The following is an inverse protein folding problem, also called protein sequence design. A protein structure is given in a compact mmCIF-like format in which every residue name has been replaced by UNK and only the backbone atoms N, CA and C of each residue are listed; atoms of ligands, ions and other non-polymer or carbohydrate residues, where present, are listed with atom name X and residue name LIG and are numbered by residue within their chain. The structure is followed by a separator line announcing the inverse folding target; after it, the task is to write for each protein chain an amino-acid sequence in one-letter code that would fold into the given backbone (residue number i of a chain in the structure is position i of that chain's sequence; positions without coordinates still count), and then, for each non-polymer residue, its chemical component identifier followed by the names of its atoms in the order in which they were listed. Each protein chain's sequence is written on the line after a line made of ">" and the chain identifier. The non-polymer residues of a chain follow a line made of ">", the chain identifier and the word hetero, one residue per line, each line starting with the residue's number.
data_IF_542006486210
#
_entry.id   IF_542006486210
#
_cell.length_a   1.000
_cell.length_b   1.000
_cell.length_c   1.000
_cell.angle_alpha   90.00
_cell.angle_beta   90.00
_cell.angle_gamma   90.00
#
_symmetry.space_group_name_H-M   'P 1'
#
loop_
_entity.id
_entity.type
_entity.pdbx_description
1 polymer ?
#
# COMPACT_ATOMS: atom_id res chain seq x y z
N UNK A 1 -32.10 27.65 16.72
CA UNK A 1 -32.93 27.83 16.10
C UNK A 1 -33.10 26.04 15.76
N UNK A 2 -34.36 25.63 15.61
CA UNK A 2 -35.10 24.07 15.21
C UNK A 2 -35.01 24.00 13.70
N UNK A 3 -34.52 23.52 12.77
CA UNK A 3 -34.74 23.84 11.75
C UNK A 3 -35.73 22.97 11.42
N UNK A 4 -36.81 23.25 11.05
CA UNK A 4 -38.83 22.45 9.81
C UNK A 4 -38.43 21.97 8.76
N UNK A 5 -38.37 21.16 8.58
CA UNK A 5 -38.43 20.17 7.26
C UNK A 5 -39.62 20.31 6.70
N UNK A 6 -40.28 20.62 5.59
CA UNK A 6 -42.05 20.46 5.22
C UNK A 6 -41.85 19.00 4.83
N UNK A 7 -43.05 18.50 5.05
CA UNK A 7 -43.50 16.73 4.40
C UNK A 7 -42.65 15.86 5.09
N UNK A 8 -41.74 16.00 6.42
CA UNK A 8 -40.94 15.13 7.27
C UNK A 8 -41.89 14.43 8.39
N UNK A 9 -42.43 13.43 8.42
CA UNK A 9 -42.97 12.49 9.28
C UNK A 9 -42.57 12.45 10.36
N UNK A 10 -43.22 12.05 11.36
CA UNK A 10 -42.91 12.00 12.66
C UNK A 10 -41.66 11.16 13.10
N UNK A 11 -41.38 9.81 12.32
CA UNK A 11 -40.74 8.68 12.47
C UNK A 11 -38.89 9.22 11.70
N UNK A 12 -39.25 9.54 10.81
CA UNK A 12 -37.67 10.56 10.17
C UNK A 12 -37.82 11.85 11.11
N UNK A 13 -38.60 11.91 11.83
CA UNK A 13 -37.99 13.42 12.62
C UNK A 13 -37.24 12.98 14.14
N UNK A 14 -37.43 11.91 14.38
CA UNK A 14 -37.32 10.91 15.29
C UNK A 14 -35.87 10.02 15.24
N UNK A 15 -36.02 9.74 13.93
CA UNK A 15 -34.69 9.42 13.33
C UNK A 15 -33.36 10.14 13.53
N UNK A 16 -33.94 11.25 12.57
CA UNK A 16 -32.81 12.60 12.90
C UNK A 16 -32.30 12.78 13.70
N UNK A 17 -33.02 13.02 15.06
CA UNK A 17 -32.89 13.36 16.18
C UNK A 17 -31.79 12.14 16.72
N UNK A 18 -32.11 10.97 16.47
CA UNK A 18 -31.47 10.34 17.36
C UNK A 18 -30.13 9.98 16.39
N UNK A 19 -29.62 10.26 15.06
CA UNK A 19 -28.74 10.64 14.09
C UNK A 19 -27.79 11.66 15.11
N UNK A 20 -28.53 12.22 15.26
CA UNK A 20 -28.02 13.73 15.98
C UNK A 20 -27.33 13.75 17.02
N UNK A 21 -28.08 12.95 18.27
CA UNK A 21 -27.40 12.33 19.29
C UNK A 21 -26.20 11.66 19.42
N UNK A 22 -26.34 10.81 18.57
CA UNK A 22 -25.46 9.49 18.51
C UNK A 22 -24.31 10.67 17.60
N UNK A 23 -24.17 11.59 17.32
CA UNK A 23 -22.93 11.91 16.40
C UNK A 23 -22.40 13.14 18.03
N UNK A 24 -22.96 13.93 18.70
CA UNK A 24 -22.65 14.28 19.84
C UNK A 24 -22.12 13.32 20.93
N UNK A 25 -22.06 11.84 20.97
CA UNK A 25 -21.03 11.47 21.96
C UNK A 25 -20.41 10.53 21.34
N UNK A 26 -19.81 10.64 20.29
CA UNK A 26 -18.70 9.98 19.97
C UNK A 26 -17.63 11.59 19.89
N UNK A 27 -16.97 11.27 21.42
CA UNK A 27 -15.91 11.45 22.17
C UNK A 27 -14.37 11.19 20.59
N UNK A 28 -13.81 11.95 20.14
CA UNK A 28 -12.45 11.42 19.24
C UNK A 28 -11.99 10.27 20.00
N UNK A 29 -12.35 8.45 19.45
CA UNK A 29 -11.65 7.81 19.95
C UNK A 29 -9.90 8.29 20.01
N UNK A 30 -9.64 8.22 21.75
CA UNK A 30 -7.95 8.70 20.97
C UNK A 30 -6.95 7.48 20.56
N UNK A 31 -6.28 7.80 19.26
CA UNK A 31 -5.86 7.57 18.22
C UNK A 31 -4.22 6.79 19.79
N UNK A 32 -4.41 5.49 19.48
CA UNK A 32 -3.05 5.29 20.62
C UNK A 32 -1.99 6.22 19.67
N UNK A 33 -1.86 6.89 20.40
CA UNK A 33 -0.38 7.45 20.09
C UNK A 33 0.85 6.44 20.28
N UNK A 34 0.83 5.56 19.40
CA UNK A 34 2.20 4.96 19.37
C UNK A 34 3.35 5.38 19.03
N UNK A 35 3.65 6.63 19.65
CA UNK A 35 4.61 7.34 19.18
C UNK A 35 5.97 6.42 19.21
N UNK A 36 6.13 5.19 18.28
CA UNK A 36 7.25 5.82 17.73
C UNK A 36 7.81 6.76 16.97
N UNK A 37 8.96 7.55 18.17
CA UNK A 37 9.07 8.77 16.75
C UNK A 37 10.20 8.34 16.27
N UNK A 38 9.70 8.00 15.07
CA UNK A 38 10.81 7.91 14.10
C UNK A 38 10.62 9.17 13.43
N UNK A 39 11.45 10.30 14.00
CA UNK A 39 11.54 11.08 12.72
C UNK A 39 12.25 10.49 11.69
N UNK A 40 11.67 10.90 10.16
CA UNK A 40 12.25 10.50 9.12
C UNK A 40 13.55 10.93 9.00
N UNK A 41 14.12 10.10 9.37
CA UNK A 41 16.33 10.51 8.96
C UNK A 41 15.66 11.21 7.62
N UNK A 42 16.23 12.29 7.33
CA UNK A 42 16.18 13.04 5.68
C UNK A 42 16.61 11.75 4.83
N UNK A 43 17.05 11.09 4.21
CA UNK A 43 16.93 10.37 3.28
C UNK A 43 15.68 10.63 2.26
N UNK A 44 16.28 12.01 1.22
CA UNK A 44 15.06 12.07 0.46
C UNK A 44 15.38 10.57 -0.57
N UNK A 45 15.79 9.50 -0.66
CA UNK A 45 15.52 8.46 -1.52
C UNK A 45 14.77 7.36 -0.69
N UNK A 46 13.64 7.05 -1.33
CA UNK A 46 12.58 5.67 -1.65
C UNK A 46 12.76 4.21 -2.24
N UNK A 47 12.98 3.11 -1.56
CA UNK A 47 13.28 2.13 -2.44
C UNK A 47 11.47 1.54 -2.51
N UNK A 48 11.48 1.43 -3.96
CA UNK A 48 9.97 0.88 -3.67
C UNK A 48 10.15 -0.49 -3.87
N UNK A 49 10.12 -2.00 -3.31
CA UNK A 49 10.31 -3.22 -3.72
C UNK A 49 8.82 -4.01 -4.14
N UNK A 50 8.76 -4.32 -5.37
CA UNK A 50 8.01 -5.16 -5.64
C UNK A 50 8.12 -6.52 -6.04
N UNK A 51 7.64 -7.60 -6.53
CA UNK A 51 7.83 -8.38 -6.56
C UNK A 51 7.85 -9.56 -8.03
N UNK A 52 8.51 -8.80 -9.00
CA UNK A 52 8.69 -8.83 -10.48
C UNK A 52 9.99 -9.92 -10.34
N UNK A 53 10.49 -10.40 -11.06
CA UNK A 53 11.63 -11.59 -11.30
C UNK A 53 12.84 -10.73 -11.44
N UNK A 54 12.67 -9.41 -12.35
CA UNK A 54 13.65 -8.29 -12.21
C UNK A 54 14.56 -8.31 -11.20
N UNK A 55 13.73 -8.10 -9.46
CA UNK A 55 14.77 -7.99 -8.87
C UNK A 55 15.66 -8.45 -8.13
N UNK A 56 15.74 -10.23 -8.98
CA UNK A 56 16.07 -10.92 -8.69
C UNK A 56 17.91 -11.23 -8.12
N UNK A 57 18.11 -9.98 -8.88
CA UNK A 57 19.71 -10.18 -9.31
C UNK A 57 19.93 -8.96 -7.99
N UNK A 58 18.78 -8.37 -7.43
CA UNK A 58 19.32 -7.77 -6.45
C UNK A 58 19.34 -7.80 -5.05
N UNK A 59 20.22 -7.63 -4.38
CA UNK A 59 20.77 -7.88 -2.71
C UNK A 59 19.95 -6.12 -2.30
N UNK A 60 18.91 -6.98 -1.73
CA UNK A 60 18.09 -5.53 -1.01
C UNK A 60 18.63 -5.33 0.59
N UNK A 61 19.94 -5.75 0.81
CA UNK A 61 19.75 -5.23 2.12
C UNK A 61 21.43 -4.40 1.67
N UNK A 62 21.61 -4.17 0.56
CA UNK A 62 22.78 -3.60 -0.26
C UNK A 62 22.34 -1.97 0.11
N UNK A 63 20.52 -1.59 0.09
CA UNK A 63 19.68 -0.33 -0.49
C UNK A 63 19.57 -0.05 0.70
N UNK A 64 19.62 -0.64 2.13
CA UNK A 64 19.48 0.40 3.62
C UNK A 64 20.08 1.25 3.64
N UNK A 65 21.56 1.35 3.44
CA UNK A 65 22.30 2.81 3.69
C UNK A 65 21.69 3.85 3.03
N UNK A 66 21.05 3.60 1.42
CA UNK A 66 20.72 4.52 1.12
C UNK A 66 19.28 5.35 0.86
N UNK A 67 18.28 4.88 1.51
CA UNK A 67 17.53 5.18 1.53
C UNK A 67 16.52 4.08 2.36
N UNK A 68 14.74 4.33 2.68
CA UNK A 68 13.90 4.02 3.34
C UNK A 68 13.49 2.45 2.36
N UNK A 69 13.31 1.73 2.80
CA UNK A 69 12.66 0.76 2.07
C UNK A 69 11.12 0.15 2.35
N UNK A 70 10.17 0.30 1.19
CA UNK A 70 8.83 0.16 1.40
C UNK A 70 8.33 -1.34 0.71
N UNK A 71 8.22 -2.64 1.05
CA UNK A 71 8.07 -3.97 0.26
C UNK A 71 6.64 -4.01 -0.03
N UNK A 72 6.86 -5.13 -0.57
CA UNK A 72 5.22 -5.08 -1.27
C UNK A 72 4.78 -6.54 -0.99
N UNK A 73 3.52 -6.70 0.00
CA UNK A 73 2.86 -8.16 0.02
C UNK A 73 4.50 -9.11 -0.13
N UNK A 74 4.38 -10.51 -0.19
CA UNK A 74 5.31 -11.42 0.50
C UNK A 74 6.74 -11.32 0.34
N UNK A 75 7.11 -9.93 0.22
CA UNK A 75 8.43 -10.00 0.09
C UNK A 75 9.26 -10.17 1.85
N UNK A 76 8.46 -9.99 2.68
CA UNK A 76 8.88 -10.35 4.14
C UNK A 76 9.47 -11.85 4.23
N UNK A 77 9.38 -12.48 3.46
CA UNK A 77 9.56 -13.97 3.25
C UNK A 77 11.06 -13.94 2.90
N UNK A 78 11.71 -13.23 2.59
CA UNK A 78 13.17 -13.25 2.06
C UNK A 78 13.66 -12.12 2.67
N UNK A 79 12.92 -11.11 3.21
CA UNK A 79 13.34 -9.99 3.21
C UNK A 79 12.54 -8.84 4.62
N UNK A 80 13.30 -8.14 5.48
CA UNK A 80 12.40 -7.33 6.00
C UNK A 80 12.54 -6.17 5.77
N UNK A 81 11.72 -4.85 5.17
CA UNK A 81 11.61 -4.06 4.46
C UNK A 81 11.89 -3.16 5.85
N UNK A 82 11.56 -1.62 5.64
CA UNK A 82 10.94 -0.62 6.78
C UNK A 82 9.69 -0.24 6.35
N UNK A 83 8.95 -0.62 5.57
CA UNK A 83 7.59 -0.17 5.41
C UNK A 83 6.78 -1.71 4.63
N UNK A 84 6.15 -2.09 4.93
CA UNK A 84 5.53 -3.73 4.44
C UNK A 84 3.83 -3.20 3.62
N UNK A 85 3.64 -3.70 3.01
CA UNK A 85 2.25 -3.11 2.23
C UNK A 85 1.58 -4.34 1.64
N UNK A 86 0.36 -4.36 1.79
CA UNK A 86 -0.66 -5.22 1.88
C UNK A 86 -1.98 -4.72 1.01
N UNK A 87 -2.63 -5.47 0.51
CA UNK A 87 -3.90 -5.20 0.03
C UNK A 87 -4.69 -6.02 0.11
N UNK A 88 -4.11 -7.42 -0.31
CA UNK A 88 -4.89 -8.89 -0.46
C UNK A 88 -5.24 -9.35 0.95
N UNK A 89 -6.20 -10.04 1.06
CA UNK A 89 -6.50 -10.48 2.27
C UNK A 89 -6.05 -11.23 2.82
N UNK A 90 -5.65 -12.86 1.60
CA UNK A 90 -5.06 -13.28 2.36
C UNK A 90 -3.33 -13.25 2.88
N UNK A 91 -3.04 -12.50 1.88
CA UNK A 91 -1.00 -12.01 2.78
C UNK A 91 -1.09 -11.52 3.44
N UNK A 92 -2.90 -10.06 3.82
CA UNK A 92 -2.61 -9.53 5.29
C UNK A 92 -2.41 -10.43 6.44
N UNK A 93 -4.05 -11.08 6.22
CA UNK A 93 -3.66 -12.36 7.24
C UNK A 93 -2.49 -13.14 7.64
N UNK A 94 -1.63 -14.12 6.67
CA UNK A 94 -0.41 -14.49 6.67
C UNK A 94 0.71 -13.77 7.49
N UNK A 95 0.76 -12.22 7.25
CA UNK A 95 1.09 -11.37 8.24
C UNK A 95 1.08 -11.31 9.40
N UNK A 96 -0.33 -11.25 10.09
CA UNK A 96 -0.99 -11.56 11.34
C UNK A 96 -0.09 -12.21 11.95
N UNK A 97 -0.64 -13.57 10.89
CA UNK A 97 -0.50 -15.03 11.96
C UNK A 97 1.61 -15.05 11.68
N UNK A 98 1.85 -14.63 11.31
CA UNK A 98 3.48 -14.90 11.05
C UNK A 98 4.27 -13.79 12.08
N UNK A 99 3.48 -12.98 12.49
CA UNK A 99 3.59 -11.51 13.54
C UNK A 99 4.78 -10.68 12.61
N UNK A 100 4.89 -10.28 11.26
CA UNK A 100 5.81 -9.80 10.44
C UNK A 100 5.59 -7.77 11.59
N UNK A 101 4.34 -7.61 11.65
CA UNK A 101 4.35 -6.71 12.29
C UNK A 101 4.98 -5.99 13.66
N UNK A 102 5.49 -7.54 13.96
CA UNK A 102 6.81 -7.13 15.27
C UNK A 102 8.44 -6.59 14.62
N UNK A 103 8.12 -6.53 13.45
CA UNK A 103 9.52 -6.34 13.44
C UNK A 103 9.57 -5.29 12.11
N UNK A 104 8.61 -4.99 10.92
CA UNK A 104 8.37 -3.76 10.59
C UNK A 104 7.07 -2.95 10.58
N UNK A 105 7.06 -1.81 10.02
CA UNK A 105 5.85 -1.23 9.83
C UNK A 105 4.97 -1.84 9.03
N UNK A 106 3.74 -2.65 9.08
CA UNK A 106 2.93 -2.96 7.81
C UNK A 106 1.58 -2.11 8.14
N UNK A 107 1.49 -1.83 6.48
CA UNK A 107 0.18 -1.34 6.12
C UNK A 107 -1.08 -2.30 5.51
N UNK A 108 -1.90 -1.97 5.63
CA UNK A 108 -3.09 -2.60 5.20
C UNK A 108 -4.42 -1.75 5.11
N UNK A 109 -5.58 -2.30 4.03
CA UNK A 109 -6.66 -1.40 3.94
C UNK A 109 -7.86 -1.51 5.09
N UNK A 110 -8.80 -0.60 5.11
CA UNK A 110 -9.60 -0.18 6.30
C UNK A 110 -9.91 -1.83 7.06
N UNK A 111 -10.50 -2.77 6.05
CA UNK A 111 -10.85 -4.02 6.62
C UNK A 111 -9.89 -4.71 7.05
N UNK A 112 -9.23 -4.61 6.52
CA UNK A 112 -7.54 -5.61 6.80
C UNK A 112 -6.80 -4.76 8.38
N UNK A 113 -7.29 -3.79 8.57
CA UNK A 113 -6.45 -3.01 9.66
C UNK A 113 -7.49 -3.76 11.12
N UNK A 114 -9.32 -3.35 10.48
CA UNK A 114 -9.80 -4.01 11.34
C UNK A 114 -9.84 -5.12 11.75
N UNK A 115 -9.87 -6.44 10.78
CA UNK A 115 -10.07 -7.63 11.37
C UNK A 115 -8.46 -8.11 12.25
N UNK A 116 -7.55 -7.48 11.54
CA UNK A 116 -6.30 -7.52 12.43
C UNK A 116 -6.21 -7.04 13.65
N UNK A 117 -7.06 -6.67 14.24
CA UNK A 117 -6.99 -6.10 16.10
C UNK A 117 -6.44 -4.79 15.93
N UNK A 118 -6.54 -3.77 15.02
CA UNK A 118 -5.15 -2.95 14.62
C UNK A 118 -3.61 -2.75 15.23
N UNK A 119 -3.23 -3.93 15.01
CA UNK A 119 -1.77 -4.89 14.84
C UNK A 119 -1.31 -3.49 13.65
N UNK A 120 -2.03 -3.46 12.31
CA UNK A 120 -1.83 -3.05 11.15
C UNK A 120 -2.22 -1.63 11.24
N UNK A 121 -0.89 -0.67 10.68
CA UNK A 121 -1.44 0.34 10.35
C UNK A 121 -2.51 0.53 8.79
N UNK A 122 -3.33 1.93 8.97
CA UNK A 122 -3.96 2.07 8.19
C UNK A 122 -3.00 2.66 7.21
N UNK A 123 -3.53 2.30 5.36
CA UNK A 123 -2.92 2.87 4.82
C UNK A 123 -3.85 4.15 4.61
N UNK A 124 -3.31 5.46 4.20
CA UNK A 124 -3.06 6.74 4.56
C UNK A 124 -4.93 7.34 3.20
N UNK A 125 -4.43 6.69 2.23
CA UNK A 125 -5.03 6.84 1.03
C UNK A 125 -4.93 5.71 0.18
N UNK A 126 -6.24 5.20 0.15
CA UNK A 126 -6.34 3.79 -1.00
C UNK A 126 -7.24 3.89 -1.66
N UNK A 127 -7.53 4.40 -2.69
CA UNK A 127 -8.38 4.10 -3.71
C UNK A 127 -8.47 2.99 -4.53
N UNK A 128 -8.26 2.08 -4.48
CA UNK A 128 -8.68 0.37 -4.30
C UNK A 128 -7.04 0.36 -5.51
N UNK A 129 -5.76 0.58 -5.11
CA UNK A 129 -4.74 0.59 -5.01
C UNK A 129 -4.12 -0.51 -5.05
N UNK A 130 -3.37 -1.07 -5.73
CA UNK A 130 -2.30 -2.16 -5.80
C UNK A 130 -1.34 -1.76 -4.06
N UNK A 131 -0.84 -2.77 -3.95
CA UNK A 131 0.41 -2.87 -2.64
C UNK A 131 1.57 -1.57 -2.96
N UNK A 132 1.97 -2.04 -4.61
CA UNK A 132 2.96 -0.87 -4.90
C UNK A 132 2.61 0.19 -4.82
N UNK A 133 1.39 0.70 -5.47
CA UNK A 133 1.29 1.82 -5.67
C UNK A 133 0.76 2.45 -4.61
N UNK A 134 0.41 1.89 -3.31
CA UNK A 134 0.09 2.08 -1.99
C UNK A 134 1.86 2.61 -1.29
N UNK A 135 2.59 1.74 -1.48
CA UNK A 135 3.73 2.36 -1.03
C UNK A 135 4.37 3.46 -1.39
N UNK A 136 3.90 3.44 -2.95
CA UNK A 136 4.53 4.69 -3.66
C UNK A 136 4.22 5.74 -3.31
N UNK A 137 2.72 6.12 -3.03
CA UNK A 137 2.42 6.78 -2.94
C UNK A 137 2.35 7.66 -1.50
N UNK A 138 2.59 6.56 -0.50
CA UNK A 138 3.25 6.52 1.25
C UNK A 138 4.61 7.08 1.21
N UNK A 139 5.45 6.45 0.61
CA UNK A 139 6.98 7.32 0.39
C UNK A 139 6.65 8.81 -0.24
N UNK A 140 6.03 9.02 -1.16
CA UNK A 140 5.89 10.82 -1.51
C UNK A 140 5.49 11.36 -0.39
N UNK A 141 4.46 11.14 0.46
CA UNK A 141 3.75 11.15 1.56
C UNK A 141 4.72 11.42 2.98
N UNK A 142 5.73 10.54 2.89
CA UNK A 142 6.81 10.71 3.73
C UNK A 142 7.98 11.68 3.65
N UNK A 143 7.72 12.30 2.26
CA UNK A 143 8.52 13.26 1.76
C UNK A 143 9.87 12.69 1.36
N UNK A 144 9.92 11.54 0.70
CA UNK A 144 10.97 10.84 -0.18
C UNK A 144 10.63 11.72 -1.76
N UNK A 145 12.00 12.42 -2.16
CA UNK A 145 12.16 12.66 -3.48
C UNK A 145 12.43 12.22 -4.39
N UNK A 146 13.24 11.48 -4.43
CA UNK A 146 13.84 10.59 -5.40
C UNK A 146 13.56 8.79 -4.88
N UNK A 147 12.41 8.36 -5.71
CA UNK A 147 11.83 7.04 -5.87
C UNK A 147 12.53 6.09 -6.66
N UNK A 148 12.76 4.89 -6.18
CA UNK A 148 13.49 4.05 -6.80
C UNK A 148 12.13 2.58 -7.07
N UNK A 149 11.29 2.18 -8.55
CA UNK A 149 11.01 1.02 -8.10
C UNK A 149 11.82 -0.01 -8.57
N UNK A 150 11.77 -1.14 -7.78
CA UNK A 150 12.77 -2.32 -7.91
C UNK A 150 11.51 -3.53 -7.94
N UNK A 151 11.45 -4.39 -9.34
CA UNK A 151 10.77 -5.11 -9.03
C UNK A 151 9.60 -5.23 -9.87
N UNK A 152 9.08 -4.10 -10.41
CA UNK A 152 8.31 -3.52 -10.78
C UNK A 152 7.87 -3.84 -12.64
N UNK A 153 7.87 -5.00 -12.81
CA UNK A 153 8.37 -5.66 -14.38
C UNK A 153 6.73 -5.41 -15.15
N UNK A 154 5.74 -4.93 -14.34
CA UNK A 154 4.67 -4.66 -15.30
C UNK A 154 4.08 -5.80 -16.36
N UNK A 155 4.45 -6.64 -16.14
CA UNK A 155 3.96 -7.77 -17.60
C UNK A 155 3.96 -9.37 -16.82
N UNK A 156 3.34 -10.23 -17.66
CA UNK A 156 3.90 -11.48 -17.43
C UNK A 156 4.25 -12.50 -18.51
N UNK A 157 5.19 -13.43 -18.20
CA UNK A 157 5.69 -14.51 -19.28
C UNK A 157 4.92 -14.63 -19.98
N UNK A 158 3.87 -15.20 -19.89
CA UNK A 158 2.46 -16.08 -20.28
C UNK A 158 1.16 -16.29 -20.24
N UNK A 159 0.06 -17.38 -20.66
CA UNK A 159 -0.43 -17.82 -20.14
C UNK A 159 -0.48 -18.40 -18.48
N UNK A 160 0.43 -18.66 -17.99
CA UNK A 160 0.30 -19.99 -17.05
C UNK A 160 1.78 -19.54 -16.48
N UNK A 161 2.41 -18.42 -16.44
CA UNK A 161 3.29 -18.08 -15.91
C UNK A 161 3.14 -16.15 -14.83
N UNK A 162 2.92 -16.46 -13.86
CA UNK A 162 3.34 -15.38 -12.97
C UNK A 162 4.50 -14.62 -12.95
N UNK A 163 4.85 -13.33 -13.36
CA UNK A 163 6.21 -12.80 -13.44
C UNK A 163 5.62 -12.26 -11.50
N UNK A 164 6.54 -13.13 -10.55
CA UNK A 164 6.62 -13.02 -9.69
C UNK A 164 7.59 -13.76 -9.20
N UNK A 165 8.41 -13.38 -8.35
CA UNK A 165 9.56 -14.51 -7.79
C UNK A 165 8.66 -15.50 -6.48
N UNK A 166 7.83 -15.57 -6.12
CA UNK A 166 6.69 -16.11 -5.07
C UNK A 166 5.98 -17.30 -6.09
N UNK A 167 5.77 -17.43 -7.33
CA UNK A 167 5.22 -18.02 -8.21
C UNK A 167 5.71 -19.11 -7.75
N UNK A 168 4.32 -20.21 -7.61
CA UNK A 168 3.89 -21.58 -7.42
C UNK A 168 4.29 -21.71 -5.53
N UNK A 169 4.60 -20.77 -4.78
CA UNK A 169 3.70 -20.90 -3.27
C UNK A 169 3.15 -19.82 -2.92
N UNK A 170 2.56 -20.05 -1.28
CA UNK A 170 1.01 -19.83 -1.01
C UNK A 170 0.80 -18.70 -1.25
N UNK A 171 -0.54 -18.58 -1.43
CA UNK A 171 -1.17 -16.98 -2.55
C UNK A 171 -0.59 -16.88 -3.61
N UNK A 172 0.24 -17.38 -4.21
CA UNK A 172 0.99 -17.30 -5.45
C UNK A 172 1.24 -18.57 -6.85
N UNK A 173 -0.33 -18.98 -5.96
CA UNK A 173 -0.67 -20.43 -7.41
C UNK A 173 -0.55 -20.19 -8.84
N UNK A 174 -1.15 -20.66 -9.72
CA UNK A 174 -1.07 -20.89 -11.01
C UNK A 174 -2.13 -19.71 -11.38
N UNK A 175 -2.06 -18.49 -11.90
CA UNK A 175 -3.22 -17.56 -12.25
C UNK A 175 -3.46 -17.85 -13.89
N UNK A 176 -4.77 -18.12 -13.98
CA UNK A 176 -5.26 -18.57 -15.87
C UNK A 176 -5.83 -16.63 -15.60
N UNK A 177 -4.46 -16.06 -15.96
CA UNK A 177 -5.03 -14.66 -15.99
C UNK A 177 -5.16 -13.22 -17.19
N UNK A 178 -5.52 -13.42 -18.25
CA UNK A 178 -5.21 -12.45 -18.89
C UNK A 178 -5.06 -11.22 -17.57
N UNK A 179 -3.97 -10.50 -17.28
CA UNK A 179 -3.98 -9.84 -16.27
C UNK A 179 -3.58 -8.33 -16.99
N UNK A 180 -4.64 -7.55 -17.12
CA UNK A 180 -4.51 -6.50 -17.88
C UNK A 180 -3.65 -5.42 -16.69
N UNK A 181 -2.25 -5.21 -16.95
CA UNK A 181 -1.53 -4.28 -16.51
C UNK A 181 -1.87 -2.58 -16.54
N UNK A 182 -2.38 -2.46 -17.71
CA UNK A 182 -2.90 -0.94 -17.80
C UNK A 182 -3.46 -0.39 -16.77
N UNK A 183 -3.83 -0.99 -15.55
CA UNK A 183 -5.20 -0.41 -15.01
C UNK A 183 -4.10 0.05 -13.53
N UNK A 184 -2.71 -0.66 -13.25
CA UNK A 184 -1.76 -0.80 -12.89
C UNK A 184 -0.85 0.49 -12.63
N UNK A 185 -0.55 0.90 -14.42
CA UNK A 185 0.36 1.32 -15.06
C UNK A 185 -0.65 3.19 -14.62
N UNK A 186 -1.83 2.88 -14.70
CA UNK A 186 -2.79 4.09 -14.64
C UNK A 186 -2.22 4.48 -12.99
N UNK A 187 -2.22 3.67 -12.40
CA UNK A 187 -2.06 4.21 -10.82
C UNK A 187 -0.71 4.87 -10.59
N UNK A 188 0.47 4.37 -11.19
CA UNK A 188 1.59 5.26 -11.48
C UNK A 188 1.63 6.29 -11.90
N UNK A 189 0.66 6.35 -13.22
CA UNK A 189 0.84 7.93 -13.95
C UNK A 189 -0.05 9.26 -13.60
N UNK A 190 -1.20 8.03 -12.04
CA UNK A 190 -1.89 8.93 -11.82
C UNK A 190 -0.91 9.84 -10.36
N UNK A 191 -0.18 8.95 -10.03
CA UNK A 191 0.67 9.45 -8.70
C UNK A 191 1.29 10.13 -9.08
N UNK A 192 2.29 9.98 -10.64
CA UNK A 192 3.27 11.56 -10.84
C UNK A 192 3.11 12.57 -11.28
N UNK A 193 1.44 12.51 -11.51
CA UNK A 193 0.63 13.45 -11.77
C UNK A 193 0.56 14.31 -10.94
N UNK A 194 0.40 13.62 -9.47
CA UNK A 194 0.25 14.33 -8.27
C UNK A 194 1.27 14.73 -7.61
N UNK A 195 2.04 14.05 -7.44
CA UNK A 195 3.39 14.52 -7.23
C UNK A 195 4.83 14.64 -7.82
N UNK A 196 4.46 16.10 -8.25
CA UNK A 196 5.25 16.59 -9.33
C UNK A 196 7.01 16.87 -8.93
N UNK A 197 7.00 16.72 -7.67
CA UNK A 197 8.15 17.10 -7.04
C UNK A 197 8.96 16.13 -6.76
N UNK A 198 8.15 14.53 -7.23
CA UNK A 198 9.33 13.42 -6.76
C UNK A 198 9.67 13.23 -8.11
N UNK A 199 10.96 12.83 -7.58
CA UNK A 199 11.34 12.17 -9.18
C UNK A 199 11.02 10.54 -8.69
N UNK A 200 11.32 9.87 -9.60
CA UNK A 200 10.98 8.01 -9.98
C UNK A 200 11.51 7.48 -10.71
N UNK A 201 12.16 6.55 -10.88
CA UNK A 201 12.91 5.73 -11.55
C UNK A 201 12.71 4.17 -11.42
N UNK A 202 12.77 3.62 -12.63
CA UNK A 202 12.15 2.03 -12.83
C UNK A 202 13.67 1.92 -12.58
N UNK A 203 13.81 0.65 -11.80
CA UNK A 203 15.08 -0.32 -11.52
C UNK A 203 14.99 -1.38 -12.62
N UNK A 204 15.42 -1.69 -13.88
CA UNK A 204 15.39 -2.85 -14.73
C UNK A 204 16.55 -3.00 -15.33
N UNK A 205 17.09 -4.46 -15.97
CA UNK A 205 18.06 -4.15 -16.59
C UNK A 205 17.91 -3.89 -17.99
N UNK A 206 16.42 -4.30 -18.32
CA UNK A 206 16.06 -3.86 -19.53
C UNK A 206 14.59 -3.18 -19.94
N UNK A 207 14.55 -2.60 -19.72
CA UNK A 207 13.04 -1.66 -18.84
C UNK A 207 12.30 -1.88 -20.56
N UNK A 208 10.63 -2.45 -20.37
CA UNK A 208 9.97 -2.35 -21.55
C UNK A 208 9.50 -1.14 -22.19
N UNK A 209 9.01 -0.89 -22.86
CA UNK A 209 8.46 0.73 -23.74
C UNK A 209 7.81 1.29 -22.80
N UNK A 210 6.60 0.36 -21.99
CA UNK A 210 5.78 1.06 -21.60
C UNK A 210 5.90 1.36 -20.36
N UNK A 211 6.55 1.10 -19.90
CA UNK A 211 7.35 1.75 -18.32
C UNK A 211 8.18 3.39 -18.52
N UNK A 212 8.90 3.35 -19.95
CA UNK A 212 9.12 4.70 -19.94
C UNK A 212 7.84 5.79 -20.00
N UNK A 213 6.70 5.45 -20.48
CA UNK A 213 5.98 6.28 -20.51
C UNK A 213 4.91 6.78 -19.04
N UNK A 214 5.35 5.66 -18.05
CA UNK A 214 5.42 6.26 -16.52
C UNK A 214 5.97 7.66 -16.26
#
# INVERSE_FOLDING_TARGET
>A
MKKYIPGETKEQRKARKNLAKNKKQQEPIPVPSNTVTNTPTKSNIAFIIGNGTSRSSINLAMLKPFGKIYGCNAIYRDFIPDYLFMVDRFISQKIVDDKVFDKCICYAPALEFNRSKRKLHLIPHNPHWISGSAAFWTACMHGHKNIYLVGFDFREYGKDQLNNIYQDTDNYGPRHSDTIFEPWLQQYRSICKRRPYCNFTVVHDNPPDYVQAI
#
